data_IF_077705834590
#
_entry.id   IF_077705834590
#
_cell.length_a   1.000
_cell.length_b   1.000
_cell.length_c   1.000
_cell.angle_alpha   90.00
_cell.angle_beta   90.00
_cell.angle_gamma   90.00
#
_symmetry.space_group_name_H-M   'P 1'
#
loop_
_entity.id
_entity.type
_entity.pdbx_description
1 polymer ?
#
# COMPACT_ATOMS: atom_id res chain seq x y z
N UNK A 1 16.98 34.86 -0.24
CA UNK A 1 17.02 33.61 -1.56
C UNK A 1 17.28 34.68 -2.57
N UNK A 2 18.32 34.34 -3.60
CA UNK A 2 18.43 35.13 -4.96
C UNK A 2 17.12 34.67 -6.26
N UNK A 3 17.10 35.67 -6.98
CA UNK A 3 16.10 35.46 -8.34
C UNK A 3 16.14 34.09 -8.78
N UNK A 4 17.67 33.81 -8.73
CA UNK A 4 18.20 32.17 -9.33
C UNK A 4 17.59 31.61 -8.61
N UNK A 5 17.49 31.18 -7.44
CA UNK A 5 17.31 29.99 -6.52
C UNK A 5 15.92 29.76 -6.61
N UNK A 6 15.02 30.93 -6.24
CA UNK A 6 13.37 30.72 -6.87
C UNK A 6 13.40 30.15 -8.16
N UNK A 7 13.76 30.77 -9.50
CA UNK A 7 13.41 30.16 -10.65
C UNK A 7 13.66 28.64 -10.97
N UNK A 8 14.94 28.23 -10.27
CA UNK A 8 15.20 26.96 -10.15
C UNK A 8 14.06 25.49 -9.18
N UNK A 9 13.61 26.40 -8.22
CA UNK A 9 12.29 25.69 -7.31
C UNK A 9 11.30 25.48 -8.05
N UNK A 10 10.82 26.39 -8.89
CA UNK A 10 9.52 26.87 -9.90
C UNK A 10 9.91 25.59 -11.22
N UNK A 11 10.91 25.60 -11.99
CA UNK A 11 11.39 24.85 -12.67
C UNK A 11 11.15 23.17 -12.35
N UNK A 12 12.05 23.32 -10.67
CA UNK A 12 11.74 22.03 -10.26
C UNK A 12 10.20 20.92 -9.76
N UNK A 13 9.90 22.34 -9.56
CA UNK A 13 7.96 22.04 -9.35
C UNK A 13 6.70 21.93 -10.67
N UNK A 14 7.40 22.46 -11.77
CA UNK A 14 6.62 22.09 -13.03
C UNK A 14 7.17 20.81 -13.86
N UNK A 15 8.53 20.35 -13.31
CA UNK A 15 9.02 18.94 -13.71
C UNK A 15 8.17 18.09 -12.91
N UNK A 16 7.84 17.41 -11.76
CA UNK A 16 7.19 16.80 -10.56
C UNK A 16 5.43 16.91 -11.64
N UNK A 17 5.11 18.81 -11.23
CA UNK A 17 4.01 18.39 -11.89
C UNK A 17 3.86 17.06 -13.56
N UNK A 18 4.82 17.98 -13.74
CA UNK A 18 4.32 16.63 -15.03
C UNK A 18 4.84 15.60 -15.20
N UNK A 19 5.33 14.85 -14.60
CA UNK A 19 4.84 13.23 -14.24
C UNK A 19 3.92 13.11 -13.04
N UNK A 20 3.49 13.68 -12.73
CA UNK A 20 2.13 13.32 -12.01
C UNK A 20 1.18 12.12 -12.74
N UNK A 21 1.02 12.23 -14.10
CA UNK A 21 0.26 11.41 -14.50
C UNK A 21 0.34 10.19 -14.63
N UNK A 22 1.78 9.75 -14.69
CA UNK A 22 2.67 8.95 -15.03
C UNK A 22 2.89 8.05 -13.43
N UNK A 23 2.69 8.97 -12.89
CA UNK A 23 2.99 8.23 -10.97
C UNK A 23 1.71 7.51 -10.64
N UNK A 24 0.45 8.45 -11.03
CA UNK A 24 -0.73 8.21 -11.28
C UNK A 24 -0.94 6.79 -11.86
N UNK A 25 -0.57 6.62 -12.85
CA UNK A 25 -0.55 5.17 -13.96
C UNK A 25 -0.16 4.56 -13.03
N UNK A 26 1.33 3.82 -13.16
CA UNK A 26 2.15 2.85 -12.24
C UNK A 26 1.09 2.88 -10.75
N UNK A 27 0.87 4.16 -10.49
CA UNK A 27 -0.12 3.57 -8.77
C UNK A 27 -1.12 2.67 -9.34
N UNK A 28 -1.95 2.73 -10.83
CA UNK A 28 -3.16 2.14 -10.42
C UNK A 28 -2.55 0.67 -11.25
N UNK A 29 -2.19 0.88 -12.08
CA UNK A 29 -1.32 -0.29 -12.40
C UNK A 29 -0.82 -1.86 -11.08
N UNK A 30 0.18 -0.81 -10.22
CA UNK A 30 0.70 -1.82 -8.96
C UNK A 30 -0.41 -2.38 -8.35
N UNK A 31 -1.52 -1.32 -7.83
CA UNK A 31 -3.14 -1.94 -7.10
C UNK A 31 -3.96 -2.86 -7.89
N UNK A 32 -3.76 -2.54 -9.40
CA UNK A 32 -4.43 -3.41 -10.13
C UNK A 32 -3.90 -5.18 -9.72
N UNK A 33 -2.30 -5.13 -10.14
CA UNK A 33 -1.76 -6.09 -9.65
C UNK A 33 -1.92 -6.47 -8.58
N UNK A 34 -1.92 -6.17 -7.13
CA UNK A 34 -2.22 -6.64 -6.24
C UNK A 34 -3.48 -7.21 -5.80
N UNK A 35 -4.43 -6.79 -6.11
CA UNK A 35 -5.50 -7.21 -6.79
C UNK A 35 -5.93 -8.43 -7.22
N UNK A 36 -5.40 -8.67 -8.56
CA UNK A 36 -5.22 -9.72 -8.81
C UNK A 36 -4.75 -10.68 -8.55
N UNK A 37 -3.75 -10.64 -7.52
CA UNK A 37 -3.06 -11.44 -6.94
C UNK A 37 -3.67 -11.80 -5.64
N UNK A 38 -4.52 -10.61 -5.01
CA UNK A 38 -5.64 -11.35 -3.94
C UNK A 38 -6.42 -12.20 -4.27
N UNK A 39 -7.16 -11.95 -5.50
CA UNK A 39 -8.46 -13.10 -6.35
C UNK A 39 -7.65 -13.91 -6.58
N UNK A 40 -6.33 -14.48 -7.24
CA UNK A 40 -6.07 -16.05 -7.43
C UNK A 40 -5.21 -16.23 -5.87
N UNK A 41 -5.02 -15.70 -4.82
CA UNK A 41 -4.96 -16.04 -3.29
C UNK A 41 -6.19 -16.81 -2.85
N UNK A 42 -7.03 -16.09 -3.14
CA UNK A 42 -8.81 -16.28 -2.05
C UNK A 42 -8.98 -18.00 -3.50
N UNK A 43 -8.74 -17.79 -4.35
CA UNK A 43 -8.92 -19.34 -5.21
C UNK A 43 -8.28 -20.79 -4.87
N UNK A 44 -7.30 -20.39 -4.24
CA UNK A 44 -5.93 -21.25 -4.41
C UNK A 44 -5.87 -21.12 -2.20
N UNK A 45 -7.06 -21.09 -1.49
CA UNK A 45 -7.06 -20.51 -0.05
C UNK A 45 -5.71 -20.10 0.52
N UNK A 46 -5.23 -19.02 0.31
CA UNK A 46 -4.11 -18.27 0.42
C UNK A 46 -3.10 -19.34 0.81
N UNK A 47 -2.91 -20.71 -0.10
CA UNK A 47 -1.73 -21.47 -0.51
C UNK A 47 -0.51 -20.51 -0.47
N UNK A 48 0.86 -21.17 0.12
CA UNK A 48 1.89 -20.54 0.30
C UNK A 48 2.49 -19.60 -1.27
N UNK A 49 2.24 -20.07 -2.32
CA UNK A 49 2.49 -20.06 -3.42
C UNK A 49 2.00 -18.45 -3.71
N UNK A 50 0.55 -18.65 -3.36
CA UNK A 50 -0.36 -17.89 -4.21
C UNK A 50 -0.45 -16.72 -3.38
N UNK A 51 0.04 -16.49 -2.38
CA UNK A 51 0.40 -15.24 -0.70
C UNK A 51 1.60 -14.49 -1.86
N UNK A 52 2.68 -15.50 -2.05
CA UNK A 52 3.99 -14.56 -2.47
C UNK A 52 3.68 -13.54 -3.49
N UNK A 53 2.82 -13.78 -4.50
CA UNK A 53 2.33 -13.00 -5.23
C UNK A 53 1.68 -11.11 -4.42
N UNK A 54 0.84 -11.88 -3.69
CA UNK A 54 0.46 -10.34 -2.91
C UNK A 54 1.46 -9.71 -2.25
N UNK A 55 2.50 -10.82 -1.66
CA UNK A 55 3.68 -9.97 -1.30
C UNK A 55 4.75 -9.27 -1.87
N UNK A 56 4.76 -9.59 -2.72
CA UNK A 56 5.36 -8.67 -4.06
C UNK A 56 4.84 -7.58 -4.93
N UNK A 57 3.48 -7.28 -4.97
CA UNK A 57 3.11 -6.45 -5.54
C UNK A 57 2.69 -5.22 -3.93
N UNK A 58 2.59 -5.82 -2.75
CA UNK A 58 2.58 -4.74 -1.64
C UNK A 58 3.86 -4.52 -1.15
N UNK A 59 5.15 -5.02 -1.70
CA UNK A 59 6.66 -4.59 -1.26
C UNK A 59 7.04 -3.69 -2.14
N UNK A 60 6.65 -3.91 -3.66
CA UNK A 60 6.47 -2.93 -4.53
C UNK A 60 5.71 -1.68 -4.24
N UNK A 61 4.63 -1.83 -3.85
CA UNK A 61 3.55 -0.48 -3.22
C UNK A 61 4.71 0.17 -2.50
N UNK A 62 4.88 -0.61 -1.52
CA UNK A 62 5.89 -0.41 0.39
C UNK A 62 6.85 0.83 -0.12
N UNK A 63 7.92 0.15 -1.00
CA UNK A 63 9.14 0.88 -1.54
C UNK A 63 9.21 2.41 -2.34
N UNK A 64 8.15 1.66 -3.09
CA UNK A 64 7.67 3.22 -4.53
C UNK A 64 6.68 4.25 -4.01
N UNK A 65 5.43 3.70 -3.40
CA UNK A 65 4.47 5.01 -3.27
C UNK A 65 4.63 6.14 -2.61
N UNK A 66 6.01 6.03 -1.77
CA UNK A 66 6.14 7.32 -0.77
C UNK A 66 7.37 8.24 -1.55
N UNK A 67 8.00 7.60 -2.54
CA UNK A 67 8.47 8.58 -3.21
C UNK A 67 8.10 9.35 -4.45
N UNK A 68 6.99 8.57 -4.98
CA UNK A 68 5.56 8.64 -5.54
C UNK A 68 4.88 9.98 -5.25
N UNK A 69 4.44 10.30 -4.32
CA UNK A 69 3.48 10.85 -3.44
C UNK A 69 2.24 10.47 -2.47
N UNK A 70 2.70 9.09 -2.57
CA UNK A 70 1.69 7.95 -2.13
C UNK A 70 1.74 7.61 -0.39
N UNK A 71 1.78 8.27 0.55
CA UNK A 71 2.77 7.74 2.19
C UNK A 71 1.72 6.71 2.81
N UNK A 72 0.11 7.09 2.38
CA UNK A 72 -0.41 6.34 3.04
C UNK A 72 -0.80 4.57 2.25
N UNK A 73 -0.50 4.90 1.02
CA UNK A 73 -0.40 3.39 0.23
C UNK A 73 0.83 2.72 0.58
N UNK A 74 1.77 3.46 0.64
CA UNK A 74 3.17 3.03 1.62
C UNK A 74 3.03 2.46 2.62
N UNK A 75 2.44 2.74 3.35
CA UNK A 75 2.01 2.56 5.22
C UNK A 75 1.17 0.70 5.19
N UNK A 76 -0.01 1.57 4.46
CA UNK A 76 -0.70 0.26 4.14
C UNK A 76 -0.32 -1.29 3.58
N UNK A 77 0.71 -0.95 2.72
CA UNK A 77 1.40 -1.80 1.82
C UNK A 77 2.19 -2.50 3.41
N UNK A 78 2.83 -1.47 3.59
CA UNK A 78 4.15 -2.10 4.67
C UNK A 78 3.30 -3.00 5.95
N UNK A 79 2.23 -2.90 6.35
CA UNK A 79 1.56 -3.39 7.02
C UNK A 79 0.85 -4.84 6.87
N UNK A 80 0.59 -4.45 5.94
CA UNK A 80 0.48 -5.91 4.87
C UNK A 80 1.34 -6.66 4.93
N UNK A 81 2.83 -6.25 4.22
CA UNK A 81 3.84 -6.94 4.43
C UNK A 81 4.79 -8.07 5.71
N UNK A 82 3.56 -7.02 6.56
CA UNK A 82 4.24 -7.02 8.29
C UNK A 82 2.92 -8.31 8.30
N UNK A 83 2.16 -8.86 8.12
CA UNK A 83 0.54 -9.99 7.98
C UNK A 83 1.69 -11.11 7.45
N UNK A 84 1.91 -10.97 6.08
CA UNK A 84 2.07 -11.94 5.03
C UNK A 84 3.52 -12.50 5.34
N UNK A 85 4.22 -11.98 5.82
CA UNK A 85 5.57 -12.24 6.62
C UNK A 85 5.61 -13.44 7.43
N UNK A 86 4.44 -13.61 8.36
CA UNK A 86 3.69 -14.46 9.34
C UNK A 86 2.81 -15.23 8.34
N UNK A 87 2.76 -16.94 8.69
CA UNK A 87 1.83 -17.50 8.40
C UNK A 87 1.07 -18.16 9.17
N UNK A 88 -0.45 -17.60 9.24
CA UNK A 88 -1.70 -18.24 9.99
C UNK A 88 -2.35 -18.84 9.09
N UNK A 89 -2.62 -19.91 9.13
CA UNK A 89 -3.87 -20.83 8.46
C UNK A 89 -4.88 -20.93 8.96
N UNK A 90 -5.37 -19.91 9.66
CA UNK A 90 -6.52 -18.86 10.42
C UNK A 90 -7.20 -18.60 9.69
N UNK A 91 -8.86 -18.01 9.35
CA UNK A 91 -9.67 -17.75 8.69
C UNK A 91 -9.54 -15.98 8.69
N UNK A 92 -9.11 -15.56 9.80
CA UNK A 92 -8.83 -14.16 10.35
C UNK A 92 -7.32 -13.50 9.57
N UNK A 93 -6.48 -14.41 9.53
CA UNK A 93 -5.27 -13.69 8.69
C UNK A 93 -6.48 -13.65 7.07
N UNK A 94 -6.75 -14.56 6.68
CA UNK A 94 -7.30 -14.44 5.07
C UNK A 94 -7.96 -12.83 4.68
N UNK A 95 -8.93 -13.26 5.89
CA UNK A 95 -9.63 -12.34 5.84
C UNK A 95 -8.84 -10.17 6.13
N UNK A 96 -7.53 -10.33 6.92
CA UNK A 96 -7.34 -9.23 7.26
C UNK A 96 -6.28 -8.71 5.90
N UNK A 97 -6.02 -10.02 4.93
CA UNK A 97 -5.00 -9.83 3.94
C UNK A 97 -5.70 -8.91 2.97
N UNK A 98 -7.26 -9.62 2.72
CA UNK A 98 -8.17 -9.17 1.74
C UNK A 98 -8.64 -7.52 2.22
N UNK A 99 -8.63 -7.20 2.98
CA UNK A 99 -9.36 -5.76 4.33
C UNK A 99 -8.04 -4.74 3.93
N UNK A 100 -6.45 -5.51 3.92
CA UNK A 100 -5.34 -4.61 3.71
C UNK A 100 -5.71 -4.28 2.17
N UNK A 101 -5.92 -5.17 1.14
CA UNK A 101 -6.01 -4.97 -0.21
C UNK A 101 -6.84 -4.10 -0.23
N UNK A 102 -8.26 -4.42 0.18
CA UNK A 102 -8.80 -3.00 -0.23
C UNK A 102 -8.67 -1.80 -0.18
N UNK A 103 -8.06 -1.68 1.46
CA UNK A 103 -7.95 -0.36 1.81
C UNK A 103 -6.74 0.55 1.09
N UNK A 104 -5.58 -0.22 0.53
CA UNK A 104 -4.93 0.37 -0.14
C UNK A 104 -5.42 0.52 -1.54
N UNK A 105 -6.36 -0.34 -2.52
CA UNK A 105 -7.07 0.11 -3.79
C UNK A 105 -7.87 1.62 -3.32
N UNK A 106 -8.59 1.66 -1.90
CA UNK A 106 -9.36 2.47 -1.61
C UNK A 106 -8.50 3.97 -1.42
N UNK A 107 -7.37 3.70 -0.61
CA UNK A 107 -6.12 4.80 -0.64
C UNK A 107 -5.25 5.42 -2.25
N UNK A 108 -5.22 4.63 -2.87
CA UNK A 108 -5.07 4.68 -3.81
C UNK A 108 -5.97 5.59 -4.86
N UNK A 109 -7.18 5.08 -4.74
CA UNK A 109 -8.20 5.88 -5.59
C UNK A 109 -8.52 7.85 -5.21
N UNK A 110 -8.10 7.83 -4.11
CA UNK A 110 -8.02 9.05 -3.08
C UNK A 110 -7.33 10.09 -3.20
N UNK A 111 -6.79 9.81 -4.45
CA UNK A 111 -5.56 11.01 -5.32
C UNK A 111 -5.72 12.16 -4.79
N UNK A 112 -6.64 12.62 -4.60
CA UNK A 112 -7.51 13.86 -4.00
C UNK A 112 -7.14 14.30 -2.77
N UNK A 113 -7.03 13.21 -1.73
CA UNK A 113 -7.22 13.63 -0.78
C UNK A 113 -8.41 13.67 0.48
N UNK A 114 -9.75 13.22 -0.28
CA UNK A 114 -10.60 13.66 0.27
C UNK A 114 -11.26 12.41 1.67
N UNK A 115 -10.58 11.98 1.24
CA UNK A 115 -10.89 10.78 2.29
C UNK A 115 -9.66 10.16 3.19
N UNK A 116 -9.03 11.33 3.81
CA UNK A 116 -7.68 11.21 4.44
C UNK A 116 -7.84 10.64 5.84
N UNK A 117 -8.82 11.38 6.32
CA UNK A 117 -9.08 10.59 7.79
C UNK A 117 -9.57 9.07 7.83
N UNK A 118 -10.55 9.20 7.30
CA UNK A 118 -10.84 7.69 6.93
C UNK A 118 -9.84 6.81 6.64
N UNK A 119 -9.23 6.94 5.53
CA UNK A 119 -8.06 5.94 5.25
C UNK A 119 -6.10 5.77 6.21
N UNK A 120 -6.94 7.23 7.26
CA UNK A 120 -5.95 7.25 8.43
C UNK A 120 -6.41 6.06 9.45
N UNK A 121 -7.83 6.34 9.44
CA UNK A 121 -8.72 5.53 10.73
C UNK A 121 -8.09 4.10 10.08
N UNK A 122 -8.33 3.77 9.07
CA UNK A 122 -8.59 2.13 8.55
C UNK A 122 -7.16 1.61 8.51
N UNK A 123 -6.07 2.29 8.63
CA UNK A 123 -4.66 2.05 8.58
C UNK A 123 -4.09 2.04 10.29
N UNK A 124 -4.81 2.83 11.14
CA UNK A 124 -4.84 2.37 12.39
C UNK A 124 -5.01 1.13 12.70
N UNK A 125 -6.66 0.87 12.30
CA UNK A 125 -7.18 -0.59 12.92
C UNK A 125 -7.23 -1.65 12.33
N UNK A 126 -6.68 -1.41 11.20
CA UNK A 126 -5.79 -2.58 10.49
C UNK A 126 -4.50 -3.19 10.80
N UNK A 127 -3.57 -2.18 11.36
CA UNK A 127 -1.86 -2.18 11.81
C UNK A 127 -2.36 -2.77 13.33
N UNK A 128 -3.95 -2.50 14.20
CA UNK A 128 -3.94 -2.71 15.33
C UNK A 128 -4.55 -4.43 15.30
N UNK A 129 -5.28 -4.34 14.37
CA UNK A 129 -5.58 -6.08 13.98
C UNK A 129 -4.76 -6.48 13.29
N UNK A 130 -4.03 -6.13 13.05
CA UNK A 130 -2.48 -6.85 12.43
C UNK A 130 -1.20 -7.41 13.96
N UNK A 131 -1.03 -6.40 14.95
CA UNK A 131 -0.39 -6.66 15.57
C UNK A 131 -1.29 -7.63 16.67
N UNK A 132 -2.62 -7.59 16.69
CA UNK A 132 -2.96 -8.94 17.95
C UNK A 132 -3.06 -10.32 17.17
N UNK A 133 -3.56 -10.33 15.84
CA UNK A 133 -3.13 -11.98 15.26
C UNK A 133 -2.39 -12.21 15.11
N UNK A 134 -1.31 -11.53 14.78
CA UNK A 134 0.87 -12.02 14.86
C UNK A 134 0.63 -11.98 16.50
N UNK A 135 0.35 -11.09 17.51
CA UNK A 135 0.35 -11.73 19.34
C UNK A 135 2.15 -11.63 19.24
N UNK A 136 2.58 -12.26 20.11
CA UNK A 136 4.00 -12.45 20.28
C UNK A 136 4.96 -12.52 19.08
N UNK A 137 4.74 -13.15 17.78
CA UNK A 137 5.59 -13.11 16.88
C UNK A 137 5.76 -11.88 16.29
N UNK A 138 5.50 -10.65 16.58
CA UNK A 138 5.49 -9.26 15.43
C UNK A 138 6.76 -8.82 16.30
N UNK A 139 7.36 -9.37 17.85
CA UNK A 139 8.26 -8.40 18.54
C UNK A 139 9.46 -8.69 18.00
N UNK A 140 10.21 -9.37 17.27
CA UNK A 140 11.16 -9.24 16.34
C UNK A 140 11.65 -7.96 15.45
#
# INVERSE_FOLDING_TARGET
MSRSARAAIERAKAAVEALSPAFKAWLAEEVEALQLACEAAEAEDFSLQSRQGIFLSAHTLKGQAPTLGYPEVAKLAASLCRLLNYWLPEDGFKQLATAHVKAIAEAAQDASGGNRDQIAESLKDLREQTADLLGPMAQD
#
